data_IF_757202359908
#
_entry.id   IF_757202359908
#
_cell.length_a   1.000
_cell.length_b   1.000
_cell.length_c   1.000
_cell.angle_alpha   90.00
_cell.angle_beta   90.00
_cell.angle_gamma   90.00
#
_symmetry.space_group_name_H-M   'P 1'
#
loop_
_entity.id
_entity.type
_entity.pdbx_description
1 polymer ?
#
# COMPACT_ATOMS: atom_id res chain seq x y z
N UNK A 1 -61.16 -17.14 75.94
CA UNK A 1 -60.54 -17.76 74.29
C UNK A 1 -59.50 -16.43 73.97
N UNK A 2 -58.94 -16.81 73.08
CA UNK A 2 -57.60 -16.13 73.49
C UNK A 2 -57.28 -14.75 72.35
N UNK A 3 -56.34 -14.52 73.48
CA UNK A 3 -55.28 -13.11 72.95
C UNK A 3 -54.57 -13.75 71.46
N UNK A 4 -54.49 -12.81 70.47
CA UNK A 4 -54.05 -12.56 69.43
C UNK A 4 -52.45 -12.29 69.53
N UNK A 5 -51.59 -13.68 68.98
CA UNK A 5 -49.99 -13.45 69.20
C UNK A 5 -49.34 -12.81 68.17
N UNK A 6 -48.43 -11.44 68.53
CA UNK A 6 -47.98 -11.13 67.70
C UNK A 6 -46.96 -11.34 66.77
N UNK A 7 -47.30 -11.31 65.64
CA UNK A 7 -46.06 -11.60 64.09
C UNK A 7 -44.62 -11.02 64.69
N UNK A 8 -43.51 -11.96 64.12
CA UNK A 8 -42.51 -11.68 64.35
C UNK A 8 -41.83 -10.78 63.22
N UNK A 9 -41.56 -9.91 63.47
CA UNK A 9 -41.10 -8.33 62.84
C UNK A 9 -39.84 -9.32 62.03
N UNK A 10 -39.47 -9.59 61.20
CA UNK A 10 -37.95 -10.11 60.50
C UNK A 10 -37.54 -8.33 60.71
N UNK A 11 -36.65 -8.36 61.44
CA UNK A 11 -35.34 -6.95 60.63
C UNK A 11 -34.42 -7.72 60.11
N UNK A 12 -34.23 -7.38 58.96
CA UNK A 12 -32.92 -7.67 58.07
C UNK A 12 -32.10 -6.84 58.40
N UNK A 13 -31.10 -7.43 58.70
CA UNK A 13 -30.09 -6.54 59.18
C UNK A 13 -29.17 -5.95 58.63
N UNK A 14 -28.69 -4.84 58.97
CA UNK A 14 -28.13 -3.57 58.27
C UNK A 14 -27.38 -3.97 57.15
N UNK A 15 -26.59 -4.46 57.66
CA UNK A 15 -25.08 -5.08 57.09
C UNK A 15 -25.72 -5.90 56.17
N UNK A 16 -26.60 -6.86 55.42
CA UNK A 16 -27.34 -7.58 54.28
C UNK A 16 -27.71 -6.24 53.42
N UNK A 17 -28.42 -4.97 53.73
CA UNK A 17 -28.80 -4.46 53.17
C UNK A 17 -27.67 -3.06 52.31
N UNK A 18 -26.63 -3.18 53.26
CA UNK A 18 -24.96 -2.79 52.37
C UNK A 18 -24.81 -3.54 51.12
N UNK A 19 -24.02 -4.89 51.74
CA UNK A 19 -23.91 -5.54 50.63
C UNK A 19 -24.74 -6.20 49.63
N UNK A 20 -25.85 -5.90 49.33
CA UNK A 20 -26.92 -6.14 48.71
C UNK A 20 -26.92 -4.45 47.51
N UNK A 21 -26.14 -3.47 47.82
CA UNK A 21 -26.41 -2.04 47.37
C UNK A 21 -24.94 -2.31 46.77
N UNK A 22 -24.12 -2.81 47.57
CA UNK A 22 -22.53 -2.78 46.63
C UNK A 22 -22.33 -3.89 45.75
N UNK A 23 -23.44 -4.91 45.95
CA UNK A 23 -23.26 -5.94 44.77
C UNK A 23 -23.78 -5.27 43.26
N UNK A 24 -24.76 -4.56 43.86
CA UNK A 24 -26.09 -3.69 42.99
C UNK A 24 -25.01 -2.63 42.00
N UNK A 25 -24.50 -2.41 42.71
CA UNK A 25 -23.28 -1.21 41.77
C UNK A 25 -22.60 -1.80 41.19
N UNK A 26 -21.33 -2.99 41.56
CA UNK A 26 -20.60 -4.17 40.75
C UNK A 26 -21.45 -4.22 39.88
N UNK A 27 -22.39 -4.82 39.86
CA UNK A 27 -23.48 -5.56 38.54
C UNK A 27 -24.14 -4.43 36.99
N UNK A 28 -24.10 -3.06 38.05
CA UNK A 28 -24.23 -1.97 36.75
C UNK A 28 -22.40 -1.31 36.37
N UNK A 29 -21.90 -1.97 37.12
CA UNK A 29 -20.12 -1.24 36.29
C UNK A 29 -19.80 -2.29 35.44
N UNK A 30 -20.48 -3.22 34.89
CA UNK A 30 -20.45 -4.31 33.61
C UNK A 30 -20.57 -3.48 32.21
N UNK A 31 -19.96 -2.46 32.45
CA UNK A 31 -19.66 -1.52 30.75
C UNK A 31 -20.73 -2.54 29.72
N UNK A 32 -21.35 -1.91 29.11
CA UNK A 32 -21.36 -2.69 27.72
C UNK A 32 -20.95 -2.52 26.95
N UNK A 33 -19.83 -4.11 26.87
CA UNK A 33 -19.21 -4.21 25.77
C UNK A 33 -19.73 -4.28 24.74
N UNK A 34 -20.14 -3.01 24.13
CA UNK A 34 -19.95 -3.21 22.36
C UNK A 34 -18.95 -4.00 21.63
N UNK A 35 -19.52 -5.06 21.31
CA UNK A 35 -19.15 -6.13 20.61
C UNK A 35 -18.39 -5.67 19.16
N UNK A 36 -17.48 -5.12 19.34
CA UNK A 36 -16.36 -4.52 18.59
C UNK A 36 -16.93 -5.22 17.02
N UNK A 37 -17.78 -4.59 16.39
CA UNK A 37 -18.11 -5.71 14.98
C UNK A 37 -16.85 -6.51 14.33
N UNK A 38 -17.39 -7.86 13.83
CA UNK A 38 -16.14 -8.65 13.49
C UNK A 38 -15.87 -7.51 12.14
N UNK A 39 -14.27 -7.67 12.31
CA UNK A 39 -13.41 -6.86 11.04
C UNK A 39 -13.83 -7.81 10.04
N UNK A 40 -13.55 -7.05 8.80
CA UNK A 40 -14.47 -5.79 8.04
C UNK A 40 -15.79 -5.68 8.77
N UNK A 41 -15.72 -4.71 9.14
CA UNK A 41 -17.65 -3.96 8.99
C UNK A 41 -17.73 -2.77 8.56
N UNK A 42 -16.59 -2.28 7.94
CA UNK A 42 -16.71 -1.04 6.60
C UNK A 42 -15.99 -1.63 5.65
N UNK A 43 -16.16 -0.55 4.47
CA UNK A 43 -15.56 -0.81 3.28
C UNK A 43 -13.95 -0.27 3.80
N UNK A 44 -13.32 -1.23 3.00
CA UNK A 44 -11.21 -1.21 3.72
C UNK A 44 -10.89 -0.30 2.15
N UNK A 45 -9.85 0.36 2.27
CA UNK A 45 -9.46 1.29 1.39
C UNK A 45 -7.83 0.54 0.79
N UNK A 46 -7.87 0.31 -0.50
CA UNK A 46 -6.63 -0.01 -0.70
C UNK A 46 -5.34 1.28 -1.46
N UNK A 47 -5.03 1.93 -1.08
CA UNK A 47 -4.12 3.01 -1.68
C UNK A 47 -3.11 2.35 -2.55
N UNK A 48 -2.85 3.10 -3.77
CA UNK A 48 -2.23 2.96 -4.88
C UNK A 48 -1.21 4.13 -5.33
N UNK A 49 0.02 4.10 -4.58
CA UNK A 49 0.56 5.28 -4.76
C UNK A 49 1.03 5.79 -6.42
N UNK A 50 0.59 5.41 -6.92
CA UNK A 50 0.99 5.66 -8.30
C UNK A 50 -0.40 5.84 -9.24
N UNK A 51 -0.40 7.03 -10.16
CA UNK A 51 -1.57 6.74 -11.51
C UNK A 51 -1.90 5.88 -11.34
N UNK A 52 -3.60 6.17 -11.65
CA UNK A 52 -4.49 5.05 -12.55
C UNK A 52 -4.14 4.62 -14.12
N UNK A 53 -4.04 3.57 -14.52
CA UNK A 53 -4.03 3.05 -15.84
C UNK A 53 -2.45 2.30 -15.84
N UNK A 54 -1.40 2.26 -14.81
CA UNK A 54 -0.35 1.86 -14.52
C UNK A 54 -0.60 -0.12 -13.88
N UNK A 55 0.55 -0.50 -14.08
CA UNK A 55 1.13 -2.32 -13.72
C UNK A 55 0.01 -2.07 -12.02
N UNK A 56 0.77 -1.42 -11.10
CA UNK A 56 -0.07 -1.35 -10.01
C UNK A 56 -1.34 -1.14 -9.57
N UNK A 57 -2.02 -0.62 -10.24
CA UNK A 57 -3.28 0.21 -10.79
C UNK A 57 -4.22 -1.30 -11.11
N UNK A 58 -3.60 -1.90 -12.32
CA UNK A 58 -4.35 -3.15 -12.72
C UNK A 58 -4.77 -4.28 -11.83
N UNK A 59 -3.23 -4.69 -11.02
CA UNK A 59 -3.36 -5.42 -10.55
C UNK A 59 -4.41 -5.49 -9.11
N UNK A 60 -3.90 -4.06 -8.55
CA UNK A 60 -4.53 -3.91 -7.31
C UNK A 60 -6.32 -4.01 -7.39
N UNK A 61 -6.55 -3.23 -8.62
CA UNK A 61 -8.16 -3.55 -8.65
C UNK A 61 -8.71 -4.87 -8.57
N UNK A 62 -7.85 -5.83 -9.48
CA UNK A 62 -7.97 -7.94 -9.77
C UNK A 62 -7.92 -8.12 -7.79
N UNK A 63 -7.17 -7.43 -6.91
CA UNK A 63 -5.99 -7.54 -5.57
C UNK A 63 -8.03 -7.51 -4.72
N UNK A 64 -8.71 -6.28 -4.96
CA UNK A 64 -9.74 -5.61 -4.22
C UNK A 64 -10.84 -6.12 -4.76
N UNK A 65 -11.10 -6.91 -5.98
CA UNK A 65 -12.36 -7.46 -5.98
C UNK A 65 -12.04 -8.65 -5.66
N UNK A 66 -11.09 -9.54 -5.40
CA UNK A 66 -11.48 -10.83 -4.99
C UNK A 66 -11.15 -10.74 -3.68
N UNK A 67 -10.72 -9.97 -3.16
CA UNK A 67 -10.94 -9.56 -1.17
C UNK A 67 -12.54 -9.13 -0.83
N UNK A 68 -12.38 -8.19 -1.66
CA UNK A 68 -13.68 -8.06 -1.41
C UNK A 68 -14.77 -8.96 -1.04
N UNK A 69 -14.87 -10.33 -2.59
CA UNK A 69 -15.48 -11.41 -1.79
C UNK A 69 -15.20 -12.40 -1.28
N UNK A 70 -14.28 -12.25 -0.83
CA UNK A 70 -13.42 -13.07 0.47
C UNK A 70 -14.26 -12.61 1.90
N UNK A 71 -13.94 -11.37 2.25
CA UNK A 71 -14.26 -10.48 3.31
C UNK A 71 -15.53 -10.20 3.13
N UNK A 72 -16.44 -10.13 2.15
CA UNK A 72 -17.72 -9.98 2.08
C UNK A 72 -18.18 -8.36 2.55
N UNK A 73 -16.85 -7.46 1.82
CA UNK A 73 -16.97 -6.18 2.44
C UNK A 73 -16.07 -5.42 1.15
N UNK A 74 -16.31 -3.94 0.47
CA UNK A 74 -15.96 -3.58 0.24
C UNK A 74 -14.67 -3.15 -0.44
N UNK A 75 -13.34 -3.65 -1.38
CA UNK A 75 -12.42 -3.06 -1.33
C UNK A 75 -12.20 -2.05 -2.26
N UNK A 76 -12.03 -0.63 -1.43
CA UNK A 76 -12.52 0.54 -2.54
C UNK A 76 -10.43 0.81 -2.84
N UNK A 77 -10.27 1.24 -4.20
CA UNK A 77 -8.79 1.18 -4.89
C UNK A 77 -8.79 2.91 -4.94
N UNK A 78 -8.32 3.50 -4.32
CA UNK A 78 -7.40 5.20 -4.23
C UNK A 78 -6.44 4.96 -5.32
N UNK A 79 -6.10 5.90 -5.96
CA UNK A 79 -4.86 6.08 -6.76
C UNK A 79 -4.63 7.44 -5.84
N UNK A 80 -3.01 7.73 -5.55
CA UNK A 80 -2.21 8.65 -4.52
C UNK A 80 -1.29 8.69 -5.40
N UNK A 81 -0.78 8.98 -6.50
CA UNK A 81 0.21 9.30 -6.94
C UNK A 81 1.21 10.48 -6.49
N UNK A 82 2.71 10.36 -7.02
CA UNK A 82 3.44 11.32 -6.73
C UNK A 82 5.19 11.04 -6.22
N UNK A 83 5.92 11.55 -6.43
CA UNK A 83 7.33 11.59 -5.51
C UNK A 83 7.66 10.06 -5.39
N UNK A 84 7.61 9.66 -6.59
CA UNK A 84 8.35 8.26 -6.26
C UNK A 84 6.85 7.24 -5.80
N UNK A 85 5.80 7.39 -5.20
CA UNK A 85 5.47 6.90 -4.46
C UNK A 85 5.13 7.18 -2.89
N UNK A 86 5.92 8.07 -2.87
CA UNK A 86 6.16 8.59 -1.15
C UNK A 86 4.94 9.60 -0.73
N UNK A 87 4.11 9.79 -1.72
CA UNK A 87 2.79 11.00 -1.25
C UNK A 87 2.17 9.81 -0.41
N UNK A 88 1.51 8.71 -1.59
CA UNK A 88 0.30 7.54 -1.08
C UNK A 88 0.82 6.77 0.30
N UNK A 89 2.21 6.52 0.28
CA UNK A 89 2.58 5.82 1.10
C UNK A 89 2.86 6.37 2.50
N UNK A 90 3.43 7.89 2.67
CA UNK A 90 3.13 9.13 3.82
C UNK A 90 1.27 9.02 4.54
N UNK A 91 0.76 9.23 3.26
CA UNK A 91 -1.16 8.86 3.70
C UNK A 91 -1.57 8.26 4.80
N UNK A 92 -0.57 6.90 4.33
CA UNK A 92 -1.04 5.67 4.79
C UNK A 92 -0.44 5.55 5.98
N UNK A 93 0.77 5.78 6.04
CA UNK A 93 1.56 5.39 7.39
C UNK A 93 1.37 6.53 8.20
N UNK A 94 -0.02 7.21 7.77
CA UNK A 94 -0.81 8.30 9.18
C UNK A 94 -1.97 8.24 9.12
N UNK A 95 -2.18 7.04 8.61
CA UNK A 95 -3.46 6.53 9.05
C UNK A 95 -3.84 5.82 10.59
N UNK A 96 -4.71 5.53 10.77
CA UNK A 96 -5.71 4.92 12.19
C UNK A 96 -4.75 3.36 11.52
N UNK A 97 -4.40 2.64 12.24
CA UNK A 97 -3.83 1.49 12.81
C UNK A 97 -5.18 0.33 12.37
N UNK A 98 -5.85 0.41 11.73
CA UNK A 98 -7.14 -0.12 12.17
C UNK A 98 -7.49 -1.38 10.93
N UNK A 99 -6.35 -1.54 10.00
CA UNK A 99 -6.73 -2.30 9.02
C UNK A 99 -7.97 -1.82 8.25
N UNK A 100 -8.57 -0.63 7.99
CA UNK A 100 -9.18 -0.30 6.79
C UNK A 100 -8.07 0.61 5.67
N UNK A 101 -7.14 0.85 6.25
CA UNK A 101 -6.17 1.81 5.32
C UNK A 101 -5.18 0.63 4.43
N UNK A 102 -4.85 -0.30 3.59
CA UNK A 102 -3.71 -0.31 3.27
C UNK A 102 -3.35 -0.20 1.86
N UNK A 103 -1.86 -0.40 2.24
CA UNK A 103 -1.20 0.37 0.28
C UNK A 103 -0.35 -1.04 -0.23
N UNK A 104 -0.75 -0.65 -1.69
CA UNK A 104 0.04 -1.58 -2.50
C UNK A 104 1.30 -1.06 -2.73
N UNK A 105 2.41 -1.77 -2.34
CA UNK A 105 3.41 -1.12 -2.38
C UNK A 105 4.52 -2.12 -3.64
N UNK A 106 5.44 -1.45 -3.98
CA UNK A 106 6.67 -2.20 -5.35
C UNK A 106 7.80 -1.71 -5.00
N UNK A 107 8.77 -2.28 -5.28
CA UNK A 107 10.53 -1.98 -5.27
C UNK A 107 10.78 0.00 -4.98
N UNK A 108 9.48 0.47 -5.52
CA UNK A 108 9.83 2.22 -4.99
C UNK A 108 9.36 2.19 -3.34
N UNK A 109 9.03 1.80 -2.82
CA UNK A 109 8.57 1.77 -1.43
C UNK A 109 10.13 1.54 -0.23
N UNK A 110 10.88 1.10 -1.06
CA UNK A 110 12.00 0.58 -0.21
C UNK A 110 13.18 1.44 -0.85
N UNK A 111 13.20 1.67 -2.41
CA UNK A 111 14.35 1.83 -2.86
C UNK A 111 13.98 3.92 -2.80
N UNK A 112 13.11 3.95 -2.96
CA UNK A 112 12.73 5.71 -2.92
C UNK A 112 13.60 6.38 -1.69
N UNK A 113 14.11 5.87 -0.47
CA UNK A 113 14.92 6.34 0.34
C UNK A 113 16.56 6.54 0.34
N UNK A 114 16.50 5.70 -1.17
CA UNK A 114 18.10 5.98 -1.46
C UNK A 114 18.03 7.32 -1.91
N UNK A 115 16.94 7.84 -3.44
CA UNK A 115 17.37 9.10 -3.90
C UNK A 115 16.40 10.34 -3.06
N UNK A 116 15.58 10.04 -2.18
CA UNK A 116 15.39 10.73 -1.47
C UNK A 116 15.79 11.46 0.08
N UNK A 117 16.04 12.47 0.41
CA UNK A 117 17.00 12.87 1.54
C UNK A 117 16.52 13.04 2.13
N UNK A 118 14.96 13.38 2.46
CA UNK A 118 13.96 13.62 4.01
C UNK A 118 12.92 12.87 3.11
N UNK A 119 12.44 11.86 4.27
CA UNK A 119 11.51 10.49 3.45
C UNK A 119 10.43 10.90 4.47
N UNK A 120 9.34 11.41 4.29
CA UNK A 120 8.05 11.58 5.29
C UNK A 120 7.50 10.57 6.45
N UNK A 121 8.74 9.65 5.99
CA UNK A 121 7.69 8.17 6.83
C UNK A 121 9.20 7.05 6.66
N UNK A 122 9.07 6.12 7.92
CA UNK A 122 10.18 5.44 7.81
C UNK A 122 9.55 3.83 7.21
N UNK A 123 9.80 3.59 5.99
CA UNK A 123 9.54 2.28 4.86
C UNK A 123 9.61 1.01 5.82
N UNK A 124 9.97 1.17 7.12
CA UNK A 124 10.40 -0.45 7.59
C UNK A 124 9.73 -0.17 8.66
N UNK A 125 9.86 0.61 9.65
CA UNK A 125 9.23 0.93 10.85
C UNK A 125 7.49 1.22 10.69
N UNK A 126 6.78 1.87 9.82
CA UNK A 126 5.66 2.88 9.91
C UNK A 126 4.60 1.74 9.46
N UNK A 127 4.98 0.52 8.89
CA UNK A 127 4.28 -0.20 7.93
C UNK A 127 4.24 -1.59 8.62
N UNK A 128 3.40 -2.78 8.45
CA UNK A 128 3.33 -4.04 8.97
C UNK A 128 3.18 -4.87 7.17
N UNK A 129 4.09 -5.76 7.05
CA UNK A 129 3.74 -6.51 5.90
C UNK A 129 2.64 -7.56 6.14
N UNK A 130 1.91 -7.10 5.18
CA UNK A 130 0.53 -8.30 4.86
C UNK A 130 0.97 -9.97 3.86
N UNK A 131 1.27 -9.24 2.89
CA UNK A 131 1.47 -10.32 2.16
C UNK A 131 2.22 -10.19 0.47
N UNK A 132 3.30 -10.72 0.19
CA UNK A 132 3.45 -10.69 -1.20
C UNK A 132 2.22 -11.43 -2.34
N UNK A 133 1.60 -10.14 -3.03
CA UNK A 133 0.73 -10.29 -4.24
C UNK A 133 1.19 -11.03 -5.67
N UNK A 134 2.80 -11.04 -5.59
CA UNK A 134 3.16 -11.00 -7.25
C UNK A 134 4.50 -10.65 -7.27
N UNK A 135 5.37 -11.13 -8.14
CA UNK A 135 6.17 -10.74 -8.80
C UNK A 135 6.31 -10.34 -10.08
N UNK A 136 6.73 -9.04 -10.96
CA UNK A 136 6.59 -8.54 -12.28
C UNK A 136 8.02 -8.73 -12.46
N UNK A 137 8.40 -9.32 -13.79
CA UNK A 137 9.74 -9.11 -14.38
C UNK A 137 9.54 -8.16 -14.67
N UNK A 138 10.92 -7.18 -14.81
CA UNK A 138 11.55 -5.95 -15.53
C UNK A 138 11.62 -6.46 -16.77
N UNK A 139 11.21 -5.35 -17.66
CA UNK A 139 11.13 -5.36 -19.11
C UNK A 139 12.18 -4.25 -20.15
N UNK A 140 13.09 -5.04 -20.92
CA UNK A 140 13.52 -3.76 -21.56
C UNK A 140 12.76 -3.52 -22.74
N UNK A 141 12.31 -2.38 -22.93
CA UNK A 141 11.19 -2.29 -24.21
C UNK A 141 12.13 -0.97 -25.14
N UNK A 142 11.89 -1.51 -26.43
CA UNK A 142 12.42 -0.37 -28.01
C UNK A 142 11.31 0.36 -28.29
N UNK A 143 11.06 1.37 -28.40
CA UNK A 143 10.28 2.16 -29.67
C UNK A 143 10.02 1.19 -31.12
N UNK A 144 9.06 1.17 -31.57
CA UNK A 144 9.37 0.32 -32.76
C UNK A 144 10.33 0.89 -34.20
N UNK A 145 10.42 2.15 -33.77
CA UNK A 145 11.34 3.01 -34.49
C UNK A 145 12.55 2.84 -34.75
N UNK A 146 13.06 2.17 -33.53
CA UNK A 146 14.43 1.77 -33.07
C UNK A 146 15.26 0.35 -33.48
N UNK A 147 16.46 0.84 -34.12
CA UNK A 147 16.93 -0.29 -35.33
C UNK A 147 17.01 -1.19 -34.58
N UNK A 148 17.72 -1.39 -33.30
CA UNK A 148 18.35 -2.41 -32.53
C UNK A 148 16.57 -3.43 -31.85
N UNK A 149 16.95 -4.42 -32.57
CA UNK A 149 15.59 -5.21 -32.31
C UNK A 149 15.83 -6.21 -31.12
N UNK A 150 17.05 -6.34 -30.69
CA UNK A 150 17.03 -7.45 -29.54
C UNK A 150 17.68 -6.59 -28.42
N UNK A 151 17.56 -7.16 -27.35
CA UNK A 151 18.67 -6.79 -26.08
C UNK A 151 20.17 -6.84 -26.33
N UNK A 152 20.57 -7.60 -26.85
CA UNK A 152 22.35 -7.91 -27.41
C UNK A 152 22.02 -6.52 -28.09
N UNK A 153 21.15 -6.09 -29.46
CA UNK A 153 21.89 -4.93 -30.17
C UNK A 153 21.59 -3.96 -29.74
N UNK A 154 21.02 -3.77 -28.67
CA UNK A 154 20.40 -2.59 -27.49
C UNK A 154 21.65 -2.23 -26.97
N UNK A 155 22.14 -3.26 -26.51
CA UNK A 155 23.96 -3.34 -25.33
C UNK A 155 25.21 -2.91 -26.69
N UNK A 156 25.08 -3.62 -27.83
CA UNK A 156 25.55 -3.50 -28.62
C UNK A 156 25.76 -1.86 -29.10
N UNK A 157 24.68 -1.32 -29.90
CA UNK A 157 24.22 0.31 -29.35
C UNK A 157 25.37 1.22 -28.80
N UNK A 158 24.88 0.84 -27.21
CA UNK A 158 25.14 1.50 -26.67
C UNK A 158 26.46 1.68 -25.92
N UNK A 159 27.22 0.81 -26.55
CA UNK A 159 28.57 0.68 -26.28
C UNK A 159 29.29 1.34 -27.30
N UNK A 160 28.56 1.00 -28.65
CA UNK A 160 29.56 1.65 -30.06
C UNK A 160 28.94 3.05 -29.71
N UNK A 161 27.95 3.77 -29.33
CA UNK A 161 27.85 5.35 -29.16
C UNK A 161 27.39 5.53 -28.10
N UNK A 162 28.33 5.88 -26.82
CA UNK A 162 28.14 5.97 -25.91
C UNK A 162 27.50 7.38 -25.87
N UNK A 163 26.25 7.70 -24.91
CA UNK A 163 25.28 8.73 -24.80
C UNK A 163 24.20 8.91 -26.18
N UNK A 164 24.46 8.47 -27.22
CA UNK A 164 23.35 8.13 -28.23
C UNK A 164 22.11 7.40 -28.01
N UNK A 165 21.99 6.29 -27.14
CA UNK A 165 20.51 5.83 -26.50
C UNK A 165 19.84 6.38 -25.58
N UNK A 166 18.77 6.69 -25.28
CA UNK A 166 17.70 7.17 -24.60
C UNK A 166 17.26 6.52 -23.85
N UNK A 167 16.97 6.95 -22.52
CA UNK A 167 16.55 5.36 -21.57
C UNK A 167 14.78 6.25 -20.95
N UNK A 168 13.81 6.22 -21.15
CA UNK A 168 13.05 6.39 -20.28
C UNK A 168 12.79 6.15 -18.89
N UNK A 169 12.83 7.00 -17.74
CA UNK A 169 13.16 6.94 -16.27
C UNK A 169 11.45 7.25 -15.99
N UNK A 170 10.98 6.22 -15.19
CA UNK A 170 9.94 6.76 -14.22
C UNK A 170 10.27 7.17 -12.79
N UNK A 171 10.19 8.51 -12.49
CA UNK A 171 10.69 9.27 -11.63
C UNK A 171 12.27 9.56 -11.65
N UNK A 172 12.45 10.44 -10.53
CA UNK A 172 13.96 10.72 -10.34
C UNK A 172 14.65 9.80 -10.48
N UNK A 173 14.96 8.49 -10.43
CA UNK A 173 15.59 7.72 -9.71
C UNK A 173 14.75 6.20 -9.91
N UNK A 174 15.85 4.88 -10.65
CA UNK A 174 15.04 4.07 -10.46
C UNK A 174 16.18 2.73 -10.38
N UNK A 175 16.44 2.05 -9.20
CA UNK A 175 17.33 0.87 -8.99
C UNK A 175 17.97 -0.20 -9.93
N UNK A 176 16.76 -0.55 -10.65
CA UNK A 176 16.40 -1.67 -12.01
C UNK A 176 17.49 -0.88 -13.05
N UNK A 177 16.97 1.00 -13.36
CA UNK A 177 18.37 0.98 -14.33
C UNK A 177 19.06 1.61 -14.34
N UNK A 178 19.70 1.74 -12.70
CA UNK A 178 20.90 1.83 -11.78
C UNK A 178 22.03 0.32 -12.02
N UNK A 179 20.80 -0.35 -11.86
CA UNK A 179 21.85 -1.76 -11.53
C UNK A 179 21.99 -2.53 -13.44
N UNK A 180 20.91 -1.86 -13.81
CA UNK A 180 21.20 -1.73 -15.77
C UNK A 180 22.44 -1.36 -15.67
N UNK A 181 22.85 -0.15 -15.59
CA UNK A 181 23.59 0.73 -16.25
C UNK A 181 25.46 -0.16 -15.67
N UNK A 182 25.32 -0.31 -14.13
CA UNK A 182 26.29 -1.04 -13.62
C UNK A 182 26.81 -2.54 -13.95
N UNK A 183 25.66 -3.38 -14.06
CA UNK A 183 26.16 -4.51 -14.72
C UNK A 183 26.54 -4.29 -16.66
N UNK A 184 25.63 -3.82 -17.31
CA UNK A 184 25.79 -3.27 -18.28
C UNK A 184 27.36 -2.86 -18.92
N UNK A 185 27.72 -1.65 -18.76
CA UNK A 185 28.81 -0.59 -18.74
C UNK A 185 28.45 -0.09 -19.61
N UNK A 186 27.05 0.32 -20.24
CA UNK A 186 26.61 0.77 -20.95
C UNK A 186 26.42 2.37 -20.39
N UNK A 187 26.50 3.25 -21.54
CA UNK A 187 26.11 4.86 -21.15
C UNK A 187 25.13 5.10 -22.47
N UNK A 188 23.78 5.78 -21.39
CA UNK A 188 22.67 6.70 -22.19
C UNK A 188 22.51 7.76 -21.51
N UNK A 189 21.58 8.46 -22.08
CA UNK A 189 21.22 9.62 -21.18
C UNK A 189 19.58 9.36 -20.93
N UNK A 190 19.60 9.52 -19.55
CA UNK A 190 18.44 9.60 -18.73
C UNK A 190 17.29 10.15 -19.13
N UNK A 191 16.64 10.27 -19.46
CA UNK A 191 14.72 11.16 -19.43
C UNK A 191 13.42 10.78 -18.49
N UNK A 192 13.62 11.44 -17.58
CA UNK A 192 12.78 11.54 -16.41
C UNK A 192 11.68 11.78 -16.61
N UNK A 193 10.37 10.74 -16.42
CA UNK A 193 8.96 11.31 -16.36
C UNK A 193 8.38 11.15 -14.94
N UNK A 194 7.00 11.70 -15.08
CA UNK A 194 6.05 11.62 -13.65
C UNK A 194 5.37 10.15 -13.79
N UNK A 195 5.88 9.28 -14.27
CA UNK A 195 5.30 7.89 -14.25
C UNK A 195 5.53 6.88 -15.23
N UNK A 196 5.26 5.35 -15.50
CA UNK A 196 5.46 4.97 -16.46
C UNK A 196 4.04 5.18 -17.51
N UNK A 197 3.02 5.81 -17.29
CA UNK A 197 2.16 5.62 -18.35
C UNK A 197 2.15 7.10 -19.22
N UNK A 198 2.66 8.25 -18.83
CA UNK A 198 3.44 9.22 -19.29
C UNK A 198 4.73 8.58 -20.72
N UNK A 199 5.58 7.87 -19.91
CA UNK A 199 7.01 7.52 -20.20
C UNK A 199 6.35 6.48 -21.93
N UNK A 200 5.57 5.35 -21.56
CA UNK A 200 5.56 4.40 -22.58
C UNK A 200 4.80 5.16 -23.54
N UNK A 201 3.65 6.46 -23.42
CA UNK A 201 3.42 7.46 -24.52
C UNK A 201 4.67 7.74 -25.54
N UNK A 202 5.48 8.57 -24.62
CA UNK A 202 6.30 8.74 -25.53
C UNK A 202 7.70 7.84 -25.74
N UNK A 203 7.79 6.60 -25.25
CA UNK A 203 8.13 5.55 -26.11
C UNK A 203 7.67 5.08 -27.50
N UNK A 204 6.38 4.95 -27.61
CA UNK A 204 5.05 4.91 -28.54
C UNK A 204 5.76 5.53 -30.02
N UNK A 205 5.53 6.77 -29.34
CA UNK A 205 5.79 7.90 -30.14
C UNK A 205 7.35 7.90 -30.50
N UNK A 206 8.11 7.14 -30.07
CA UNK A 206 9.59 7.26 -30.78
C UNK A 206 10.70 8.51 -30.38
N UNK A 207 10.13 9.29 -28.92
CA UNK A 207 10.54 10.60 -28.19
C UNK A 207 11.95 10.31 -27.60
N UNK A 208 11.79 8.60 -27.20
CA UNK A 208 12.90 7.84 -26.76
C UNK A 208 13.29 6.68 -27.19
N UNK A 209 14.26 6.63 -26.91
CA UNK A 209 14.69 4.93 -27.11
C UNK A 209 14.20 3.68 -26.74
N UNK A 210 14.38 3.11 -25.25
CA UNK A 210 14.22 2.45 -24.58
C UNK A 210 13.28 2.88 -23.18
N UNK A 211 12.60 2.10 -22.47
CA UNK A 211 12.29 1.78 -21.29
C UNK A 211 12.23 0.94 -20.58
N UNK A 212 13.41 0.84 -19.33
CA UNK A 212 12.70 -0.57 -18.45
C UNK A 212 11.48 -0.29 -17.23
N UNK A 213 10.31 -0.91 -17.65
CA UNK A 213 9.49 -0.88 -16.83
C UNK A 213 8.71 -2.47 -16.31
N UNK A 214 8.12 -2.65 -15.81
CA UNK A 214 6.93 -3.77 -15.43
C UNK A 214 5.86 -3.93 -16.29
N UNK A 215 5.57 -5.05 -16.37
CA UNK A 215 4.50 -5.14 -17.50
C UNK A 215 3.59 -5.74 -16.99
N UNK A 216 2.30 -4.99 -17.25
CA UNK A 216 1.29 -5.75 -16.12
C UNK A 216 0.08 -7.05 -17.00
#
# INVERSE_FOLDING_TARGET
MPALNPSPNFRLPRRHAIGAALAAMLAFSGGSAFAQADYPSKPIKLVIPFPAGGSSDGIGRQIAEKLGGVLKQSVVVENKGGAGGMIGADFVAKAPADGYTLVLVDVFHTSTPIYTRKMPYDAVKDFTPVSLIGRSPAFLIANPGFEPKTAADALAFAKAQPGKMTMAIAGTGSVVVDLFKARSGVQFVSVPYRGSSPAMVDLMGGQVNVMITTMA
#
